data_IF_942743112071
#
_entry.id   IF_942743112071
#
_cell.length_a   1.000
_cell.length_b   1.000
_cell.length_c   1.000
_cell.angle_alpha   90.00
_cell.angle_beta   90.00
_cell.angle_gamma   90.00
#
_symmetry.space_group_name_H-M   'P 1'
#
loop_
_entity.id
_entity.type
_entity.pdbx_description
1 polymer ?
#
# COMPACT_ATOMS: atom_id res chain seq x y z
N UNK A 1 -57.77 -46.89 38.22
CA UNK A 1 -56.83 -47.59 38.03
C UNK A 1 -55.92 -47.17 39.11
N UNK A 2 -55.39 -47.68 39.75
CA UNK A 2 -54.21 -47.37 40.56
C UNK A 2 -53.67 -45.84 40.69
N UNK A 3 -53.64 -45.61 42.28
CA UNK A 3 -53.05 -44.67 43.05
C UNK A 3 -51.88 -44.86 43.50
N UNK A 4 -51.03 -44.12 43.18
CA UNK A 4 -49.43 -44.66 43.69
C UNK A 4 -48.43 -43.89 44.08
N UNK A 5 -47.70 -43.02 44.92
CA UNK A 5 -47.51 -41.91 45.51
C UNK A 5 -45.90 -41.00 45.52
N UNK A 6 -45.87 -39.78 46.20
CA UNK A 6 -45.15 -39.24 46.24
C UNK A 6 -44.11 -39.50 46.80
N UNK A 7 -42.60 -40.02 47.52
CA UNK A 7 -41.88 -40.22 48.18
C UNK A 7 -40.69 -38.81 48.16
N UNK A 8 -40.64 -38.04 49.57
CA UNK A 8 -39.84 -37.35 50.23
C UNK A 8 -38.59 -38.27 50.73
N UNK A 9 -37.82 -38.19 50.34
CA UNK A 9 -36.15 -38.48 51.04
C UNK A 9 -35.75 -36.84 52.10
N UNK A 10 -35.77 -37.25 53.32
CA UNK A 10 -35.63 -36.20 54.26
C UNK A 10 -34.26 -36.21 54.36
N UNK A 11 -33.32 -34.90 54.22
CA UNK A 11 -31.98 -35.02 54.00
C UNK A 11 -32.03 -34.80 55.87
N UNK A 12 -31.44 -36.21 56.86
CA UNK A 12 -31.82 -35.78 58.17
C UNK A 12 -30.57 -34.99 58.52
N UNK A 13 -30.55 -33.57 59.64
CA UNK A 13 -29.53 -33.42 60.16
C UNK A 13 -29.39 -34.24 61.40
N UNK A 14 -28.02 -34.86 61.23
CA UNK A 14 -27.30 -35.38 61.93
C UNK A 14 -26.77 -33.97 63.23
N UNK A 15 -26.66 -34.29 64.38
CA UNK A 15 -25.75 -32.68 65.22
C UNK A 15 -24.94 -33.09 65.28
N UNK A 16 -24.18 -32.00 65.50
CA UNK A 16 -23.14 -31.25 65.71
C UNK A 16 -22.59 -32.07 67.03
N UNK A 17 -21.80 -32.76 66.93
CA UNK A 17 -21.27 -33.31 68.44
C UNK A 17 -20.24 -32.41 69.25
N UNK A 18 -20.04 -31.65 70.33
CA UNK A 18 -19.83 -30.74 71.05
C UNK A 18 -18.56 -30.97 71.30
N UNK A 19 -17.21 -31.42 70.56
CA UNK A 19 -15.84 -31.41 70.47
C UNK A 19 -15.36 -30.71 70.26
N UNK A 20 -15.57 -30.49 69.01
CA UNK A 20 -14.72 -29.49 67.42
C UNK A 20 -14.88 -28.21 68.13
N UNK A 21 -15.71 -27.84 68.72
CA UNK A 21 -16.00 -25.92 68.73
C UNK A 21 -15.52 -25.41 69.62
N UNK A 22 -13.94 -25.92 70.26
CA UNK A 22 -13.23 -25.59 71.07
C UNK A 22 -11.86 -25.02 70.71
N UNK A 23 -11.92 -25.22 68.99
CA UNK A 23 -10.37 -25.38 68.68
C UNK A 23 -9.95 -23.74 67.82
N UNK A 24 -11.51 -22.99 67.95
CA UNK A 24 -11.36 -21.49 67.01
C UNK A 24 -11.87 -20.11 67.84
N UNK A 25 -11.75 -20.88 69.41
CA UNK A 25 -11.58 -19.73 70.37
C UNK A 25 -10.59 -18.81 70.89
N UNK A 26 -9.73 -19.02 70.54
CA UNK A 26 -8.52 -18.64 71.65
C UNK A 26 -7.00 -17.98 71.06
N UNK A 27 -7.28 -17.39 69.97
CA UNK A 27 -6.23 -16.53 69.81
C UNK A 27 -6.93 -14.90 69.20
N UNK A 28 -7.30 -14.03 69.32
CA UNK A 28 -7.73 -12.88 69.17
C UNK A 28 -7.57 -11.96 70.39
N UNK A 29 -6.32 -11.71 70.49
CA UNK A 29 -5.38 -10.48 71.52
C UNK A 29 -4.22 -10.37 71.10
N UNK A 30 -4.21 -8.39 70.24
CA UNK A 30 -3.31 -7.41 70.59
C UNK A 30 -3.53 -6.83 69.32
N UNK A 31 -4.86 -6.05 69.26
CA UNK A 31 -4.58 -4.49 69.64
C UNK A 31 -3.80 -3.63 68.20
N UNK A 32 -4.34 -2.95 67.58
CA UNK A 32 -3.66 -1.64 67.06
C UNK A 32 -4.56 -0.80 66.09
N UNK A 33 -5.47 -0.01 66.36
CA UNK A 33 -5.99 0.98 64.90
C UNK A 33 -4.94 1.92 64.67
N UNK A 34 -4.52 1.29 63.32
CA UNK A 34 -3.72 2.43 62.36
C UNK A 34 -3.73 1.38 60.95
N UNK A 35 -4.45 1.61 59.80
CA UNK A 35 -4.45 3.13 58.71
C UNK A 35 -5.94 2.59 58.19
N UNK A 36 -6.56 3.56 57.93
CA UNK A 36 -7.65 3.85 56.69
C UNK A 36 -6.84 5.37 56.59
N UNK A 37 -5.79 4.66 55.38
CA UNK A 37 -6.01 5.42 54.25
C UNK A 37 -5.58 5.14 52.92
N UNK A 38 -6.08 5.28 51.84
CA UNK A 38 -5.87 4.51 50.55
C UNK A 38 -5.10 3.99 49.90
N UNK A 39 -4.87 2.40 49.89
CA UNK A 39 -3.90 2.01 48.87
C UNK A 39 -4.76 2.09 47.29
N UNK A 40 -3.89 3.12 47.16
CA UNK A 40 -4.52 3.88 45.59
C UNK A 40 -3.47 2.33 44.78
N UNK A 41 -3.98 1.33 44.42
CA UNK A 41 -3.82 0.47 43.80
C UNK A 41 -3.13 1.11 42.50
N UNK A 42 -2.33 1.09 42.66
CA UNK A 42 -0.79 1.62 41.31
C UNK A 42 -1.43 1.02 39.98
N UNK A 43 -2.16 1.46 39.21
CA UNK A 43 -2.02 0.67 37.79
C UNK A 43 -0.59 0.18 37.53
N UNK A 44 -0.47 -0.91 37.35
CA UNK A 44 0.97 -1.35 37.15
C UNK A 44 1.96 -0.90 36.11
N UNK A 45 2.65 0.13 36.73
CA UNK A 45 3.42 1.00 35.80
C UNK A 45 3.67 0.18 34.85
N UNK A 46 3.54 0.52 33.64
CA UNK A 46 3.66 0.30 32.24
C UNK A 46 5.17 0.50 32.09
N UNK A 47 5.98 -0.45 32.53
CA UNK A 47 7.38 -0.61 32.32
C UNK A 47 8.17 -0.80 31.03
N UNK A 48 8.28 0.33 30.75
CA UNK A 48 8.92 0.57 29.27
C UNK A 48 10.46 -0.25 29.19
N UNK A 49 10.42 -1.76 29.26
CA UNK A 49 11.49 -2.34 28.79
C UNK A 49 11.94 -1.92 28.28
N UNK A 50 13.50 -1.29 27.50
CA UNK A 50 14.05 -0.55 26.69
C UNK A 50 14.06 -1.98 25.49
N UNK A 51 13.31 -1.76 24.17
CA UNK A 51 13.71 -3.11 23.20
C UNK A 51 14.91 -3.72 23.32
N UNK A 52 15.35 -4.80 23.01
CA UNK A 52 16.24 -5.89 23.30
C UNK A 52 16.87 -5.45 21.24
N UNK A 53 18.05 -5.74 21.31
CA UNK A 53 18.51 -5.55 19.96
C UNK A 53 18.11 -6.56 19.25
N UNK A 54 17.71 -7.43 19.44
CA UNK A 54 16.87 -8.49 18.63
C UNK A 54 15.23 -8.19 18.14
N UNK A 55 15.21 -7.68 18.83
CA UNK A 55 13.58 -6.49 18.86
C UNK A 55 13.54 -5.66 17.85
N UNK A 56 14.72 -4.68 18.02
CA UNK A 56 14.95 -3.83 16.83
C UNK A 56 15.43 -3.95 15.26
N UNK A 57 15.91 -5.06 15.77
CA UNK A 57 16.07 -5.85 14.53
C UNK A 57 14.89 -6.67 13.94
N UNK A 58 14.46 -6.96 14.44
CA UNK A 58 13.03 -7.70 13.88
C UNK A 58 11.97 -6.82 13.64
N UNK A 59 11.98 -5.36 14.20
CA UNK A 59 10.96 -4.64 13.90
C UNK A 59 11.61 -3.25 12.59
N UNK A 60 13.16 -3.48 12.23
CA UNK A 60 13.78 -3.08 11.01
C UNK A 60 13.64 -3.89 9.60
N UNK A 61 13.71 -5.09 9.93
CA UNK A 61 13.41 -6.28 8.78
C UNK A 61 12.14 -5.79 8.67
N UNK A 62 10.81 -5.44 9.65
CA UNK A 62 9.71 -6.18 9.02
C UNK A 62 9.04 -4.48 8.73
N UNK A 63 9.54 -3.45 8.94
CA UNK A 63 9.64 -2.36 8.28
C UNK A 63 9.71 -2.03 6.60
N UNK A 64 10.65 -2.73 6.35
CA UNK A 64 11.82 -2.70 5.14
C UNK A 64 10.57 -2.98 4.36
N UNK A 65 9.72 -4.23 4.29
CA UNK A 65 9.14 -4.62 3.48
C UNK A 65 7.53 -3.73 3.15
N UNK A 66 7.61 -3.05 3.91
CA UNK A 66 5.82 -1.97 4.69
C UNK A 66 6.48 -0.91 3.79
N UNK A 67 7.64 -0.54 4.21
CA UNK A 67 8.40 0.85 2.96
C UNK A 67 8.58 0.69 2.12
N UNK A 68 9.39 -0.58 1.40
CA UNK A 68 9.37 -0.86 -0.18
C UNK A 68 8.22 -0.49 -0.71
N UNK A 69 7.34 -1.25 -0.12
CA UNK A 69 5.33 -1.12 -0.83
C UNK A 69 4.62 0.20 -1.30
N UNK A 70 5.14 0.62 0.21
CA UNK A 70 5.06 2.71 -0.42
C UNK A 70 5.54 3.30 -1.17
N UNK A 71 6.82 2.98 -1.01
CA UNK A 71 7.77 3.61 -1.80
C UNK A 71 6.94 3.05 -3.39
N UNK A 72 6.59 1.85 -3.29
CA UNK A 72 6.45 1.15 -5.08
C UNK A 72 5.03 1.72 -4.96
N UNK A 73 3.93 1.80 -4.23
CA UNK A 73 2.78 2.32 -4.73
C UNK A 73 2.67 4.24 -5.22
N UNK A 74 3.37 4.35 -4.43
CA UNK A 74 3.54 6.36 -4.67
C UNK A 74 4.31 6.41 -5.94
N UNK A 75 5.25 5.71 -5.90
CA UNK A 75 5.99 5.87 -7.70
C UNK A 75 5.04 5.53 -9.09
N UNK A 76 3.91 4.40 -8.68
CA UNK A 76 3.16 4.29 -9.70
C UNK A 76 1.85 5.70 -9.77
N UNK A 77 1.91 5.36 -8.39
CA UNK A 77 0.46 6.97 -8.52
C UNK A 77 1.57 8.46 -9.30
N UNK A 78 2.10 8.23 -8.64
CA UNK A 78 2.64 9.67 -9.20
C UNK A 78 3.18 9.12 -10.67
N UNK A 79 3.35 8.54 -11.81
CA UNK A 79 3.55 8.11 -13.00
C UNK A 79 2.41 8.14 -13.54
N UNK A 80 1.08 7.46 -12.75
CA UNK A 80 -0.18 7.13 -13.24
C UNK A 80 -0.46 9.11 -13.53
N UNK A 81 -0.66 10.00 -12.47
CA UNK A 81 -1.19 11.18 -12.20
C UNK A 81 -0.77 12.19 -12.82
N UNK A 82 1.09 12.23 -12.86
CA UNK A 82 1.40 13.15 -12.96
C UNK A 82 1.94 13.77 -14.25
N UNK A 83 1.57 14.76 -14.49
CA UNK A 83 1.59 15.77 -16.18
C UNK A 83 3.20 15.83 -16.16
N UNK A 84 3.63 16.51 -14.85
CA UNK A 84 4.94 16.97 -14.83
C UNK A 84 5.93 16.15 -14.99
N UNK A 85 5.59 14.86 -15.25
CA UNK A 85 6.58 13.10 -15.49
C UNK A 85 5.99 12.60 -16.55
N UNK A 86 6.25 13.38 -17.58
CA UNK A 86 5.86 12.64 -18.75
C UNK A 86 6.71 11.19 -19.10
N UNK A 87 5.79 10.32 -20.32
CA UNK A 87 6.07 9.04 -20.88
C UNK A 87 7.15 9.47 -22.21
N UNK A 88 6.45 10.29 -22.77
CA UNK A 88 7.02 11.15 -24.32
C UNK A 88 7.07 12.65 -24.27
N UNK A 89 8.03 13.48 -24.24
CA UNK A 89 8.25 15.16 -24.80
C UNK A 89 8.41 15.04 -26.14
N UNK A 90 8.07 15.84 -26.53
CA UNK A 90 8.12 16.56 -27.89
C UNK A 90 8.23 18.10 -27.64
N UNK A 91 9.77 18.23 -28.07
CA UNK A 91 10.62 19.90 -27.69
C UNK A 91 11.11 20.59 -29.00
N UNK A 92 10.23 21.62 -28.89
CA UNK A 92 11.25 22.63 -29.78
C UNK A 92 12.99 23.02 -29.60
N UNK A 93 13.73 22.67 -30.32
CA UNK A 93 15.01 22.59 -30.60
C UNK A 93 15.29 24.21 -30.90
N UNK A 94 15.88 25.03 -29.74
CA UNK A 94 16.30 26.47 -29.28
C UNK A 94 15.07 27.23 -29.01
N UNK A 95 13.70 26.65 -28.57
CA UNK A 95 12.77 27.19 -28.73
C UNK A 95 12.10 26.98 -27.28
N UNK A 96 10.66 27.06 -27.09
CA UNK A 96 10.45 27.34 -25.45
C UNK A 96 8.66 26.31 -26.00
N UNK A 97 8.39 25.46 -27.04
CA UNK A 97 7.71 24.88 -27.55
C UNK A 97 7.57 23.45 -27.43
N UNK A 98 6.60 22.40 -26.15
CA UNK A 98 6.88 21.72 -26.04
C UNK A 98 5.71 20.90 -25.86
N UNK A 99 5.32 19.63 -25.91
CA UNK A 99 4.18 18.89 -25.48
C UNK A 99 4.80 17.83 -24.51
N UNK A 100 3.90 17.24 -23.49
CA UNK A 100 4.37 16.06 -22.63
C UNK A 100 3.11 15.21 -23.00
N UNK A 101 3.82 13.99 -22.93
CA UNK A 101 2.91 12.60 -22.62
C UNK A 101 2.74 12.25 -21.67
N UNK A 102 1.59 12.16 -20.82
CA UNK A 102 1.04 11.91 -19.92
C UNK A 102 0.53 10.66 -20.21
N UNK A 103 0.11 9.62 -18.92
CA UNK A 103 -0.63 8.24 -18.90
C UNK A 103 -2.16 8.94 -19.09
N UNK A 104 -2.05 9.53 -18.19
CA UNK A 104 -3.69 10.16 -17.91
C UNK A 104 -4.63 11.14 -18.95
N UNK A 105 -3.22 12.27 -19.34
CA UNK A 105 -3.47 13.37 -20.15
C UNK A 105 -2.17 13.69 -21.00
N UNK A 106 -2.33 14.88 -21.24
CA UNK A 106 -1.13 15.77 -21.92
C UNK A 106 -0.86 17.12 -21.65
N UNK A 107 0.40 17.72 -21.59
CA UNK A 107 0.20 19.11 -21.65
C UNK A 107 0.91 19.66 -22.81
N UNK A 108 0.62 21.01 -23.26
CA UNK A 108 1.34 21.63 -24.50
C UNK A 108 1.88 22.91 -24.33
N UNK A 109 2.40 23.60 -24.48
CA UNK A 109 3.12 25.17 -24.90
C UNK A 109 3.27 25.56 -25.97
N UNK A 110 2.64 25.89 -26.91
CA UNK A 110 2.61 26.63 -28.04
C UNK A 110 3.99 27.60 -27.87
N UNK A 111 5.24 27.46 -29.17
CA UNK A 111 6.04 28.29 -29.22
C UNK A 111 5.54 29.86 -29.00
N UNK A 112 6.50 31.01 -28.87
CA UNK A 112 6.47 32.34 -27.63
C UNK A 112 5.84 31.90 -26.94
N UNK A 113 4.61 31.41 -26.58
CA UNK A 113 4.24 31.51 -25.41
C UNK A 113 4.63 30.57 -24.33
N UNK A 114 4.50 31.74 -22.96
CA UNK A 114 4.62 30.92 -21.68
C UNK A 114 3.60 29.60 -21.02
N UNK A 115 2.48 30.02 -21.41
CA UNK A 115 1.09 29.39 -20.94
C UNK A 115 0.95 27.64 -21.26
N UNK A 116 1.26 26.92 -20.31
CA UNK A 116 1.11 25.05 -20.52
C UNK A 116 -0.34 25.03 -20.23
N UNK A 117 -0.88 24.49 -21.44
CA UNK A 117 -2.22 23.98 -21.40
C UNK A 117 -2.76 22.63 -21.28
N UNK A 118 -2.75 22.09 -20.27
CA UNK A 118 -3.06 20.52 -20.23
C UNK A 118 -4.60 20.06 -20.48
N UNK A 119 -4.61 18.84 -20.74
CA UNK A 119 -6.18 18.23 -21.64
C UNK A 119 -6.19 17.68 -19.84
N UNK A 120 -7.22 17.14 -19.76
CA UNK A 120 -7.89 16.80 -18.44
C UNK A 120 -8.17 15.35 -18.38
N UNK A 121 -8.01 14.62 -17.12
CA UNK A 121 -7.59 13.25 -17.27
C UNK A 121 -8.41 12.86 -17.63
N UNK A 122 -8.43 11.32 -17.93
CA UNK A 122 -9.11 10.25 -18.52
C UNK A 122 -8.61 9.03 -19.08
N UNK A 123 -9.75 8.13 -18.83
CA UNK A 123 -9.01 6.97 -18.84
C UNK A 123 -8.74 6.40 -20.55
N UNK A 124 -9.99 6.96 -21.37
CA UNK A 124 -9.42 7.31 -23.37
C UNK A 124 -8.75 8.95 -23.26
N UNK A 125 -7.58 8.15 -22.91
CA UNK A 125 -6.57 9.49 -23.63
C UNK A 125 -6.74 10.18 -25.02
N UNK A 126 -6.98 11.23 -24.86
CA UNK A 126 -6.99 12.06 -26.51
C UNK A 126 -5.86 12.91 -26.50
N UNK A 127 -4.73 12.92 -27.36
CA UNK A 127 -3.54 14.12 -27.43
C UNK A 127 -3.81 14.92 -28.36
N UNK A 128 -4.86 14.77 -29.32
CA UNK A 128 -5.35 15.55 -30.42
C UNK A 128 -5.19 16.99 -30.05
N UNK A 129 -6.32 17.60 -28.70
CA UNK A 129 -6.30 18.84 -27.98
C UNK A 129 -4.98 19.60 -27.63
N UNK A 130 -3.62 18.62 -27.74
CA UNK A 130 -2.21 19.22 -27.27
C UNK A 130 -1.71 19.10 -28.69
N UNK A 131 -1.76 18.15 -29.78
CA UNK A 131 -1.20 18.33 -30.83
C UNK A 131 -1.41 19.66 -31.60
N UNK A 132 -2.88 20.04 -31.94
CA UNK A 132 -3.46 21.29 -32.16
C UNK A 132 -2.92 22.26 -32.17
N UNK A 133 -2.42 23.12 -30.71
CA UNK A 133 -1.57 23.17 -29.79
C UNK A 133 -0.01 23.61 -30.13
N UNK A 134 0.32 22.74 -31.32
CA UNK A 134 1.70 22.43 -31.95
C UNK A 134 2.00 22.61 -33.38
N UNK A 135 1.04 21.94 -33.68
CA UNK A 135 0.87 21.36 -35.14
C UNK A 135 1.06 22.30 -36.24
N UNK A 136 0.56 23.96 -36.50
CA UNK A 136 1.16 24.63 -37.60
C UNK A 136 2.57 24.86 -37.02
N UNK A 137 3.23 24.53 -36.32
CA UNK A 137 4.88 24.54 -36.27
C UNK A 137 5.47 23.57 -36.78
N UNK A 138 4.75 22.42 -36.96
CA UNK A 138 5.18 20.94 -37.11
C UNK A 138 4.55 20.62 -38.59
N UNK A 139 5.72 20.00 -38.99
CA UNK A 139 5.23 19.35 -40.42
C UNK A 139 4.36 18.01 -40.28
N UNK A 140 3.08 18.30 -41.29
CA UNK A 140 1.69 17.28 -40.94
C UNK A 140 1.84 16.08 -40.87
N UNK A 141 3.09 15.44 -41.93
CA UNK A 141 3.26 14.12 -41.79
C UNK A 141 4.47 13.90 -40.77
N UNK A 142 4.88 14.43 -39.75
CA UNK A 142 5.50 14.29 -38.64
C UNK A 142 4.19 14.27 -37.68
N UNK A 143 4.31 15.47 -37.49
CA UNK A 143 2.37 15.04 -36.37
C UNK A 143 1.99 14.13 -36.25
N UNK A 144 1.77 12.88 -37.50
CA UNK A 144 0.57 11.94 -37.58
C UNK A 144 1.69 11.10 -37.26
N UNK A 145 2.59 11.06 -37.09
CA UNK A 145 3.36 9.71 -36.60
C UNK A 145 3.66 9.59 -34.79
N UNK A 146 3.09 11.00 -34.34
CA UNK A 146 2.92 10.84 -32.69
C UNK A 146 1.52 10.15 -32.35
N UNK A 147 1.67 9.43 -30.93
CA UNK A 147 0.97 9.02 -30.94
C UNK A 147 -0.78 9.84 -30.06
N UNK A 148 -2.13 9.43 -31.21
CA UNK A 148 -2.76 10.27 -31.01
C UNK A 148 -3.85 10.00 -29.59
N UNK A 149 -3.68 8.61 -29.34
CA UNK A 149 -4.87 8.21 -27.95
C UNK A 149 -3.71 6.98 -27.56
N UNK A 150 -4.59 7.17 -26.35
CA UNK A 150 -4.20 5.40 -25.16
C UNK A 150 -5.24 5.58 -24.73
N UNK A 151 -5.58 4.10 -24.81
CA UNK A 151 -6.83 3.41 -24.13
C UNK A 151 -6.75 2.24 -23.48
N UNK A 152 -5.58 1.21 -23.56
CA UNK A 152 -5.22 0.50 -22.78
C UNK A 152 -3.96 0.86 -21.50
N UNK A 153 -3.29 1.33 -21.94
CA UNK A 153 -1.91 2.26 -20.58
C UNK A 153 -2.62 2.49 -19.23
N UNK A 154 -3.81 3.38 -19.49
CA UNK A 154 -3.96 3.75 -18.11
C UNK A 154 -4.37 3.20 -17.58
N UNK A 155 -5.51 1.92 -17.92
CA UNK A 155 -6.39 0.44 -17.26
C UNK A 155 -5.81 -0.15 -16.80
N UNK A 156 -4.49 -0.27 -17.20
CA UNK A 156 -3.31 -1.79 -17.10
C UNK A 156 -2.43 -0.89 -15.64
N UNK A 157 -2.23 0.39 -15.71
CA UNK A 157 -1.81 1.36 -14.31
C UNK A 157 -2.23 1.37 -13.58
N UNK A 158 -3.85 1.27 -13.81
CA UNK A 158 -5.25 1.89 -12.88
C UNK A 158 -5.22 0.19 -12.04
N UNK A 159 -4.84 -0.84 -12.70
CA UNK A 159 -5.37 -1.93 -12.39
C UNK A 159 -4.41 -2.40 -11.40
N UNK A 160 -2.95 -1.88 -11.73
CA UNK A 160 -1.71 -2.37 -10.74
C UNK A 160 -1.79 -1.65 -9.25
N UNK A 161 -1.93 -0.43 -9.20
CA UNK A 161 -2.54 0.20 -8.12
C UNK A 161 -3.71 -0.25 -7.23
N UNK A 162 -4.52 -0.56 -8.00
CA UNK A 162 -5.55 -1.32 -7.21
C UNK A 162 -5.39 -2.52 -6.38
N UNK A 163 -4.16 -3.40 -7.05
CA UNK A 163 -3.76 -4.24 -6.52
C UNK A 163 -2.84 -4.26 -5.44
N UNK A 164 -2.37 -2.99 -5.63
CA UNK A 164 -1.01 -2.80 -4.82
C UNK A 164 -2.24 -1.81 -3.22
N UNK A 165 -3.02 -1.18 -3.40
CA UNK A 165 -3.67 -0.72 -2.37
C UNK A 165 -4.33 -1.88 -1.46
N UNK A 166 -5.12 -3.21 -2.40
CA UNK A 166 -5.94 -4.24 -1.79
C UNK A 166 -4.25 -4.58 -1.14
N UNK A 167 -3.69 -5.33 -1.34
CA UNK A 167 -2.38 -5.93 -0.94
C UNK A 167 -1.46 -4.87 0.27
N UNK A 168 -2.02 -3.74 0.13
CA UNK A 168 -1.48 -3.10 1.40
C UNK A 168 -2.47 -2.72 2.47
N UNK A 169 -3.52 -3.15 2.26
CA UNK A 169 -4.86 -2.87 3.08
C UNK A 169 -4.85 -4.63 3.93
N UNK A 170 -4.65 -5.26 2.93
CA UNK A 170 -4.58 -6.50 3.69
C UNK A 170 -3.09 -7.24 4.45
N UNK A 171 -1.95 -6.59 4.10
CA UNK A 171 -0.76 -6.41 4.62
C UNK A 171 -0.34 -5.56 5.86
N UNK A 172 -1.12 -4.30 6.17
CA UNK A 172 -1.19 -3.22 6.95
C UNK A 172 -1.76 -3.94 8.82
N UNK A 173 -2.46 -5.06 8.68
CA UNK A 173 -3.28 -5.53 9.98
C UNK A 173 -2.28 -6.53 10.43
N UNK A 174 -2.12 -7.08 9.10
CA UNK A 174 -0.83 -8.48 9.94
C UNK A 174 0.42 -7.89 10.10
N UNK A 175 0.77 -6.65 9.73
CA UNK A 175 2.31 -6.04 10.21
C UNK A 175 1.47 -5.23 11.54
N UNK A 176 1.15 -4.82 11.71
CA UNK A 176 0.34 -4.48 13.20
C UNK A 176 0.11 -5.39 13.75
N UNK A 177 -0.60 -6.56 13.98
CA UNK A 177 -0.41 -7.57 14.66
C UNK A 177 0.98 -8.27 15.18
N UNK A 178 2.05 -8.47 14.16
CA UNK A 178 2.94 -8.78 13.90
C UNK A 178 3.93 -8.16 15.43
N UNK A 179 3.98 -6.96 15.06
CA UNK A 179 5.10 -5.80 15.52
C UNK A 179 4.21 -5.34 17.25
N UNK A 180 3.22 -4.80 16.73
CA UNK A 180 2.27 -4.26 17.78
C UNK A 180 1.09 -5.23 18.51
N UNK A 181 1.51 -6.45 19.21
CA UNK A 181 0.26 -7.55 19.50
C UNK A 181 -0.64 -6.19 20.46
N UNK A 182 -0.19 -5.65 21.34
CA UNK A 182 -1.13 -4.74 21.96
C UNK A 182 -1.91 -3.49 21.28
N UNK A 183 -1.78 -3.56 19.62
CA UNK A 183 -2.30 -2.98 19.00
C UNK A 183 -3.91 -2.47 19.34
N UNK A 184 -5.16 -1.55 19.52
CA UNK A 184 -6.52 -1.99 19.78
C UNK A 184 -7.14 -2.08 18.18
N UNK A 185 -6.95 -3.47 17.59
CA UNK A 185 -7.73 -4.37 16.47
C UNK A 185 -9.11 -4.76 16.83
N UNK A 186 -10.19 -4.59 16.07
CA UNK A 186 -11.22 -5.46 16.43
C UNK A 186 -11.10 -6.89 16.81
N UNK A 187 -11.66 -7.67 18.24
CA UNK A 187 -11.83 -8.69 18.17
C UNK A 187 -12.05 -9.87 16.75
N UNK A 188 -13.08 -9.77 16.05
CA UNK A 188 -13.10 -10.47 14.73
C UNK A 188 -12.18 -10.90 13.93
N UNK A 189 -11.50 -9.26 13.81
CA UNK A 189 -10.32 -9.58 12.75
C UNK A 189 -9.52 -9.79 13.16
N UNK A 190 -8.66 -9.85 14.52
CA UNK A 190 -8.14 -10.56 15.35
C UNK A 190 -7.85 -12.53 14.79
N UNK A 191 -9.23 -12.56 14.86
CA UNK A 191 -9.45 -14.11 15.17
C UNK A 191 -9.29 -14.08 13.57
N UNK A 192 -10.01 -13.96 12.53
CA UNK A 192 -9.76 -13.95 11.31
C UNK A 192 -8.12 -13.56 10.51
N UNK A 193 -7.26 -12.95 11.07
CA UNK A 193 -6.00 -12.98 10.95
C UNK A 193 -5.46 -14.25 10.93
N UNK A 194 -5.06 -14.24 12.67
CA UNK A 194 -5.07 -15.72 13.46
C UNK A 194 -4.78 -16.86 12.30
N UNK A 195 -6.23 -17.23 12.22
CA UNK A 195 -6.30 -18.22 11.24
C UNK A 195 -6.17 -18.51 10.02
N UNK A 196 -6.08 -16.93 9.24
CA UNK A 196 -5.89 -17.38 7.64
C UNK A 196 -4.66 -16.67 7.86
N UNK A 197 -3.27 -16.10 8.69
CA UNK A 197 -2.02 -15.43 8.25
C UNK A 197 -1.04 -16.09 7.05
N UNK A 198 -1.14 -17.14 7.31
CA UNK A 198 -0.13 -17.86 5.97
C UNK A 198 -1.07 -17.54 4.88
N UNK A 199 -1.58 -17.35 4.44
CA UNK A 199 -3.09 -17.34 3.44
C UNK A 199 -2.72 -15.91 3.09
N UNK A 200 -2.78 -15.21 4.32
CA UNK A 200 -3.14 -13.80 3.93
C UNK A 200 -1.83 -13.31 3.57
N UNK A 201 -0.89 -13.54 3.83
CA UNK A 201 0.84 -13.18 3.05
C UNK A 201 0.88 -13.64 2.16
N UNK A 202 0.11 -14.83 1.63
CA UNK A 202 0.46 -15.58 -0.01
C UNK A 202 -0.25 -14.27 -0.82
N UNK A 203 -1.33 -14.41 -0.37
CA UNK A 203 -2.57 -13.38 -1.22
C UNK A 203 -1.49 -12.05 -1.09
N UNK A 204 -1.22 -11.46 -0.19
CA UNK A 204 -0.24 -10.43 -0.40
C UNK A 204 1.09 -9.95 -1.66
N UNK A 205 1.96 -11.03 -1.14
CA UNK A 205 3.03 -12.14 -2.30
C UNK A 205 2.44 -11.98 -3.49
N UNK A 206 1.58 -12.39 -3.81
CA UNK A 206 0.49 -12.49 -5.21
C UNK A 206 -0.26 -11.58 -5.76
N UNK A 207 -0.87 -10.50 -5.24
CA UNK A 207 -0.99 -8.99 -5.80
C UNK A 207 -0.29 -8.34 -5.93
N UNK A 208 1.00 -8.47 -5.26
CA UNK A 208 1.67 -7.24 -5.65
C UNK A 208 3.19 -8.31 -6.48
N UNK A 209 2.82 -9.44 -7.28
CA UNK A 209 3.43 -10.32 -8.29
C UNK A 209 2.72 -9.37 -9.40
N UNK A 210 1.30 -9.73 -9.45
CA UNK A 210 1.05 -9.34 -10.49
C UNK A 210 0.98 -7.50 -10.72
N UNK A 211 0.28 -7.00 -9.61
CA UNK A 211 0.77 -5.48 -9.75
C UNK A 211 2.49 -5.09 -10.49
N UNK A 212 3.55 -5.83 -10.19
CA UNK A 212 4.57 -5.76 -10.67
C UNK A 212 4.61 -6.48 -12.32
N UNK A 213 3.98 -7.29 -12.18
CA UNK A 213 4.02 -7.51 -13.84
C UNK A 213 3.18 -6.75 -14.45
N UNK A 214 2.03 -6.05 -14.26
CA UNK A 214 1.15 -4.94 -14.80
C UNK A 214 2.12 -3.41 -15.13
N UNK A 215 2.70 -3.33 -13.83
CA UNK A 215 3.62 -2.21 -13.69
C UNK A 215 4.83 -2.78 -14.81
N UNK A 216 5.49 -3.35 -14.80
CA UNK A 216 6.67 -4.31 -15.77
C UNK A 216 6.13 -4.17 -17.15
N UNK A 217 4.71 -4.42 -17.11
CA UNK A 217 4.49 -4.78 -18.74
C UNK A 217 4.23 -3.17 -19.74
N UNK A 218 4.07 -2.09 -18.72
CA UNK A 218 4.04 -0.72 -18.78
C UNK A 218 5.37 -0.13 -19.14
N UNK A 219 5.71 0.05 -17.95
CA UNK A 219 7.27 -0.11 -18.00
C UNK A 219 8.66 -0.30 -19.30
N UNK A 220 8.11 -1.71 -20.09
CA UNK A 220 8.62 -2.28 -21.31
C UNK A 220 7.71 -2.04 -22.40
N UNK A 221 6.66 -2.43 -22.12
CA UNK A 221 5.76 -2.79 -23.92
C UNK A 221 5.75 -1.07 -24.23
N UNK A 222 5.19 -0.18 -23.24
CA UNK A 222 4.59 0.93 -23.71
C UNK A 222 5.89 1.82 -24.03
N UNK A 223 6.89 1.39 -23.35
CA UNK A 223 8.33 2.21 -23.64
C UNK A 223 8.80 1.90 -25.04
N UNK A 224 9.12 0.44 -25.47
CA UNK A 224 9.23 0.00 -27.00
C UNK A 224 8.03 0.63 -28.07
N UNK A 225 7.22 1.03 -27.50
CA UNK A 225 6.01 1.25 -28.34
C UNK A 225 6.23 2.65 -28.57
N UNK A 226 6.77 3.47 -27.20
CA UNK A 226 7.43 5.27 -27.66
C UNK A 226 8.43 5.29 -28.55
N UNK A 227 9.37 4.20 -27.76
CA UNK A 227 10.67 4.20 -28.68
C UNK A 227 10.33 4.63 -30.34
N UNK A 228 9.59 3.25 -30.95
CA UNK A 228 9.84 3.60 -32.36
C UNK A 228 8.63 4.68 -32.96
N UNK A 229 7.46 5.14 -31.73
CA UNK A 229 7.24 6.48 -32.42
C UNK A 229 7.89 7.84 -32.23
N UNK A 230 8.56 7.71 -31.56
CA UNK A 230 10.35 8.92 -31.36
C UNK A 230 11.14 8.63 -33.01
N UNK A 231 11.29 8.05 -32.97
CA UNK A 231 12.34 7.39 -33.98
C UNK A 231 11.48 7.73 -35.08
N UNK A 232 10.48 7.28 -35.60
CA UNK A 232 10.13 7.64 -36.70
C UNK A 232 9.57 8.63 -36.70
N UNK A 233 9.01 9.59 -35.50
CA UNK A 233 9.25 11.16 -35.75
C UNK A 233 9.95 12.03 -35.88
N UNK A 234 11.31 11.39 -34.85
CA UNK A 234 12.81 12.37 -35.39
C UNK A 234 13.39 11.99 -36.95
N UNK A 235 12.33 10.59 -37.33
CA UNK A 235 13.42 10.84 -38.85
C UNK A 235 12.37 11.76 -39.67
N UNK A 236 11.00 11.57 -39.25
CA UNK A 236 10.48 12.45 -40.43
C UNK A 236 10.78 13.86 -40.37
N UNK A 237 10.98 14.35 -39.19
CA UNK A 237 11.53 15.85 -39.09
C UNK A 237 12.63 15.78 -39.85
N UNK A 238 13.46 15.36 -39.65
CA UNK A 238 15.04 15.32 -40.14
C UNK A 238 14.52 15.03 -41.69
N UNK A 239 13.79 14.32 -42.59
CA UNK A 239 13.65 14.43 -43.89
C UNK A 239 13.11 15.64 -44.43
N UNK A 240 12.37 16.31 -43.21
CA UNK A 240 11.43 17.80 -43.44
C UNK A 240 12.53 18.52 -43.71
N UNK A 241 13.14 18.73 -43.25
CA UNK A 241 14.61 19.52 -43.18
C UNK A 241 15.56 19.07 -44.48
N UNK A 242 15.56 18.05 -44.77
CA UNK A 242 16.33 18.05 -45.92
C UNK A 242 15.40 17.94 -47.44
N UNK A 243 14.52 18.20 -47.31
CA UNK A 243 13.42 18.93 -48.34
C UNK A 243 13.14 20.34 -48.21
N UNK A 244 13.62 21.10 -47.59
CA UNK A 244 13.40 22.37 -47.37
C UNK A 244 12.43 22.86 -46.77
N UNK A 245 11.44 22.20 -45.88
CA UNK A 245 9.95 21.61 -45.19
C UNK A 245 10.24 22.99 -44.01
N UNK A 246 11.26 22.52 -43.65
CA UNK A 246 11.62 23.25 -42.34
C UNK A 246 12.76 25.25 -42.64
N UNK A 247 12.12 25.79 -42.75
CA UNK A 247 12.46 26.82 -43.58
C UNK A 247 13.93 27.55 -41.71
N UNK A 248 14.88 28.05 -42.59
CA UNK A 248 15.95 28.58 -41.85
C UNK A 248 15.04 29.56 -40.53
N UNK A 249 15.39 29.26 -39.72
CA UNK A 249 14.88 29.99 -37.88
C UNK A 249 13.84 29.06 -38.01
N UNK A 250 12.62 28.52 -38.45
CA UNK A 250 11.76 27.54 -37.66
C UNK A 250 12.34 26.29 -37.43
N UNK A 251 12.82 26.67 -36.00
CA UNK A 251 12.59 25.47 -34.92
C UNK A 251 12.44 24.17 -35.80
N UNK A 252 13.53 22.97 -34.92
CA UNK A 252 13.96 22.15 -35.29
C UNK A 252 13.08 21.21 -33.93
N UNK A 253 11.50 20.33 -34.30
CA UNK A 253 11.38 19.42 -33.08
C UNK A 253 12.05 17.94 -32.56
N UNK A 254 11.67 17.74 -31.87
CA UNK A 254 12.71 16.34 -31.61
C UNK A 254 11.56 15.24 -30.52
N UNK A 255 11.49 14.31 -30.46
CA UNK A 255 10.79 13.63 -29.38
C UNK A 255 12.09 13.27 -29.14
N UNK A 256 11.69 12.56 -27.30
CA UNK A 256 12.84 11.94 -26.64
C UNK A 256 11.40 11.60 -25.32
N UNK A 257 12.26 10.17 -25.17
CA UNK A 257 11.43 9.20 -23.67
C UNK A 257 11.81 10.32 -22.69
N UNK A 258 10.40 10.28 -21.73
CA UNK A 258 10.07 10.62 -20.75
C UNK A 258 10.55 10.25 -19.04
N UNK A 259 10.75 10.95 -18.20
CA UNK A 259 11.27 10.25 -17.34
C UNK A 259 10.40 9.71 -16.55
N UNK A 260 8.77 9.37 -16.46
CA UNK A 260 8.16 8.80 -15.79
C UNK A 260 8.63 6.76 -15.77
N UNK A 261 9.38 6.50 -17.11
CA UNK A 261 9.51 5.48 -17.19
C UNK A 261 10.22 5.16 -15.78
N UNK A 262 11.44 5.68 -15.17
CA UNK A 262 12.61 5.67 -14.24
C UNK A 262 11.73 5.34 -13.25
N UNK A 263 10.56 5.92 -12.87
CA UNK A 263 9.55 5.94 -11.64
C UNK A 263 8.95 4.55 -11.83
N UNK A 264 8.66 4.18 -12.75
CA UNK A 264 8.05 2.20 -13.03
C UNK A 264 9.04 1.39 -12.65
N UNK A 265 10.21 1.66 -13.88
CA UNK A 265 11.15 0.78 -13.24
C UNK A 265 11.35 0.29 -11.40
N UNK A 266 11.66 1.51 -11.32
CA UNK A 266 12.05 1.80 -10.05
C UNK A 266 10.94 1.25 -8.80
N UNK A 267 9.52 1.44 -9.26
CA UNK A 267 8.42 0.87 -8.92
C UNK A 267 8.27 -0.40 -8.73
N UNK A 268 8.87 -1.33 -10.56
CA UNK A 268 8.70 -2.69 -10.35
C UNK A 268 10.21 -3.34 -9.33
N UNK A 269 11.07 -2.69 -9.21
CA UNK A 269 11.71 -3.05 -8.22
C UNK A 269 11.29 -3.39 -7.02
N UNK A 270 10.91 -2.42 -6.49
CA UNK A 270 10.28 -2.38 -5.13
C UNK A 270 9.27 -3.23 -4.99
N UNK A 271 8.39 -3.68 -5.79
CA UNK A 271 6.87 -4.34 -6.00
C UNK A 271 7.94 -5.94 -5.88
N UNK A 272 9.05 -6.13 -6.50
CA UNK A 272 9.56 -7.26 -6.81
C UNK A 272 9.78 -7.80 -5.68
N UNK A 273 11.07 -6.57 -4.82
CA UNK A 273 11.37 -6.81 -3.52
C UNK A 273 10.48 -7.10 -2.27
N UNK A 274 9.36 -6.77 -2.28
CA UNK A 274 7.59 -6.89 -1.56
C UNK A 274 7.81 -8.58 -1.72
N UNK A 275 7.96 -8.80 -3.01
CA UNK A 275 7.24 -10.14 -3.28
C UNK A 275 7.92 -11.31 -2.58
N UNK A 276 9.61 -11.15 -2.82
CA UNK A 276 10.90 -11.79 -2.58
C UNK A 276 10.72 -11.84 -0.99
N UNK A 277 10.56 -10.42 -0.83
CA UNK A 277 10.72 -10.37 1.33
C UNK A 277 9.44 -10.81 2.26
N UNK A 278 8.40 -10.79 0.92
CA UNK A 278 7.41 -11.66 1.51
C UNK A 278 7.09 -13.30 1.50
N UNK A 279 7.48 -13.74 0.46
CA UNK A 279 8.31 -14.99 0.23
C UNK A 279 9.37 -15.83 1.27
N UNK A 280 10.54 -14.54 1.50
CA UNK A 280 11.69 -15.32 3.24
C UNK A 280 10.80 -15.02 3.99
N UNK A 281 10.02 -14.15 4.75
CA UNK A 281 9.12 -13.54 5.57
C UNK A 281 8.43 -15.64 5.97
N UNK A 282 7.89 -15.34 4.89
CA UNK A 282 6.94 -17.31 4.99
C UNK A 282 7.82 -17.80 5.47
N UNK A 283 9.18 -18.00 4.70
CA UNK A 283 10.49 -19.48 5.17
C UNK A 283 10.98 -19.13 6.21
N UNK A 284 10.61 -18.52 6.56
CA UNK A 284 11.64 -18.22 8.39
C UNK A 284 10.41 -18.75 9.13
N UNK A 285 9.43 -18.82 8.75
CA UNK A 285 8.16 -18.91 9.99
C UNK A 285 7.52 -17.53 11.01
N UNK A 286 8.02 -16.90 9.54
CA UNK A 286 7.36 -15.23 10.72
C UNK A 286 5.33 -15.43 10.93
N UNK A 287 4.56 -16.43 10.28
CA UNK A 287 3.36 -16.50 10.61
C UNK A 287 2.98 -17.83 11.67
N UNK A 288 4.02 -18.08 12.40
CA UNK A 288 4.58 -19.41 13.25
C UNK A 288 4.78 -18.22 14.47
N UNK A 289 5.88 -17.48 14.08
CA UNK A 289 6.48 -16.91 15.15
C UNK A 289 5.54 -15.20 15.74
N UNK A 290 5.16 -15.53 15.39
CA UNK A 290 4.16 -13.82 16.14
C UNK A 290 3.47 -14.36 17.22
N UNK A 291 3.71 -13.79 18.05
CA UNK A 291 3.11 -13.98 19.44
C UNK A 291 1.73 -13.46 19.35
N UNK A 292 0.58 -14.05 18.34
CA UNK A 292 -0.91 -13.18 18.54
C UNK A 292 -1.43 -12.72 19.99
N UNK A 293 -1.75 -11.59 20.14
CA UNK A 293 -2.26 -11.32 21.41
C UNK A 293 -3.32 -12.62 22.08
N UNK A 294 -2.88 -13.02 23.29
CA UNK A 294 -3.55 -14.12 23.59
C UNK A 294 -5.27 -13.35 23.52
N UNK A 295 -5.94 -14.55 23.90
CA UNK A 295 -7.51 -13.84 24.21
C UNK A 295 -7.44 -13.89 25.54
N UNK A 296 -6.94 -12.33 26.46
CA UNK A 296 -7.11 -11.91 27.34
C UNK A 296 -8.72 -11.85 27.39
N UNK A 297 -9.10 -12.88 28.21
CA UNK A 297 -10.41 -12.23 28.35
C UNK A 297 -10.96 -10.94 28.87
N UNK A 298 -11.28 -9.91 28.31
CA UNK A 298 -11.59 -8.10 28.58
C UNK A 298 -13.02 -9.24 29.62
N UNK A 299 -12.18 -9.17 30.54
CA UNK A 299 -12.78 -8.32 31.78
C UNK A 299 -13.88 -7.45 32.08
N UNK A 300 -13.59 -6.35 30.98
CA UNK A 300 -14.51 -5.40 30.75
C UNK A 300 -16.15 -5.89 29.75
N UNK A 301 -16.16 -6.79 31.13
CA UNK A 301 -18.07 -6.73 30.49
C UNK A 301 -18.35 -5.45 31.04
N UNK A 302 -18.38 -4.68 29.21
CA UNK A 302 -19.16 -3.67 28.98
C UNK A 302 -20.72 -4.36 28.74
N UNK A 303 -21.43 -4.24 29.86
CA UNK A 303 -23.06 -4.04 29.80
C UNK A 303 -23.22 -3.44 30.65
N UNK A 304 -24.28 -2.15 30.11
CA UNK A 304 -25.02 -1.57 30.09
C UNK A 304 -25.69 -1.23 28.83
#
# INVERSE_FOLDING_TARGET
MTAAPHTTHPIHLAPLHPAEAAAAAGSLSTKGSQEILGEVQSRPKQQWTRPTWQQVELILCASVPLALHLIGLVLVLVALVETGTPYMKVRQVGGNGMMDYGILGSCARSPGTTERICTSSSLYVNFMPSIVLISDQIPGFAALKLPLKSIQTPSILLSAVVMLGVALLVYLPLWTLAYFPKAPLPAPIVKFIRFYARRLFQVVGVLSFIAMIFTFTIGLGYKLLLLAAIDDFNAWIAYAGWQGLIKDGTTRWTAEVGTAFDLLWASTVCQALVALAVKVALHNGLDEQIEWPSESKSSTNYWA
#
